data_IF_200572967536
#
_entry.id   IF_200572967536
#
_cell.length_a   1.000
_cell.length_b   1.000
_cell.length_c   1.000
_cell.angle_alpha   90.00
_cell.angle_beta   90.00
_cell.angle_gamma   90.00
#
_symmetry.space_group_name_H-M   'P 1'
#
loop_
_entity.id
_entity.type
_entity.pdbx_description
1 polymer ?
#
# COMPACT_ATOMS: atom_id res chain seq x y z
N UNK A 1 17.66 -22.39 -9.49
CA UNK A 1 16.05 -23.07 -9.01
C UNK A 1 16.35 -24.00 -7.87
N UNK A 2 15.16 -23.22 -6.90
CA UNK A 2 15.11 -24.21 -5.52
C UNK A 2 13.72 -24.94 -5.63
N UNK A 3 14.07 -26.44 -5.11
CA UNK A 3 12.81 -27.27 -5.04
C UNK A 3 12.69 -27.30 -3.65
N UNK A 4 11.17 -27.33 -3.82
CA UNK A 4 10.65 -27.42 -2.60
C UNK A 4 9.52 -28.45 -2.61
N UNK A 5 10.09 -29.53 -1.99
CA UNK A 5 8.93 -30.42 -1.50
C UNK A 5 8.07 -30.44 -0.03
N UNK A 6 6.70 -30.84 -0.89
CA UNK A 6 5.77 -30.68 0.36
C UNK A 6 4.34 -32.00 0.19
N UNK A 7 3.96 -32.53 0.63
CA UNK A 7 3.21 -33.78 0.40
C UNK A 7 1.79 -33.14 -0.31
N UNK A 8 1.33 -31.87 -0.31
CA UNK A 8 0.24 -31.37 -0.42
C UNK A 8 0.58 -30.12 -0.95
N UNK A 9 0.22 -29.80 -2.38
CA UNK A 9 0.63 -28.17 -2.95
C UNK A 9 -0.84 -27.38 -2.69
N UNK A 10 -0.72 -26.55 -1.76
CA UNK A 10 -2.04 -25.67 -1.64
C UNK A 10 -2.15 -24.20 -2.38
N UNK A 11 -3.26 -23.42 -2.83
CA UNK A 11 -3.06 -22.38 -3.15
C UNK A 11 -2.18 -21.23 -2.50
N UNK A 12 -2.41 -21.55 -0.68
CA UNK A 12 -1.94 -20.64 0.32
C UNK A 12 -0.70 -20.86 0.12
N UNK A 13 0.13 -22.05 -0.01
CA UNK A 13 1.31 -22.60 -0.26
C UNK A 13 1.81 -21.75 -1.27
N UNK A 14 1.58 -22.14 -2.30
CA UNK A 14 2.14 -21.43 -4.03
C UNK A 14 2.26 -20.39 -3.55
N UNK A 15 1.24 -19.26 -2.81
CA UNK A 15 0.96 -17.54 -3.29
C UNK A 15 2.41 -17.09 -2.35
N UNK A 16 2.34 -18.17 -1.12
CA UNK A 16 3.37 -17.31 -0.23
C UNK A 16 4.67 -17.40 -0.86
N UNK A 17 5.22 -18.61 -1.06
CA UNK A 17 6.50 -19.20 -1.56
C UNK A 17 6.91 -18.59 -2.74
N UNK A 18 5.61 -18.26 -3.47
CA UNK A 18 6.44 -17.42 -4.68
C UNK A 18 6.19 -16.32 -3.97
N UNK A 19 5.71 -15.24 -3.27
CA UNK A 19 6.22 -14.30 -2.79
C UNK A 19 7.18 -13.66 -2.51
N UNK A 20 7.50 -14.77 -1.47
CA UNK A 20 8.84 -14.87 -0.50
C UNK A 20 10.30 -15.14 -1.42
N UNK A 21 9.91 -16.59 -2.32
CA UNK A 21 11.17 -16.70 -2.65
C UNK A 21 11.49 -16.07 -3.93
N UNK A 22 10.44 -15.57 -4.68
CA UNK A 22 10.16 -15.56 -6.44
C UNK A 22 10.53 -13.77 -6.33
N UNK A 23 9.24 -13.05 -5.49
CA UNK A 23 9.37 -11.56 -5.61
C UNK A 23 9.89 -11.23 -4.92
N UNK A 24 10.24 -11.53 -3.68
CA UNK A 24 11.47 -10.84 -3.07
C UNK A 24 12.79 -11.18 -2.89
N UNK A 25 12.77 -12.25 -3.16
CA UNK A 25 14.32 -12.51 -3.18
C UNK A 25 14.84 -13.27 -4.64
N UNK A 26 13.95 -13.05 -5.49
CA UNK A 26 14.56 -13.17 -6.69
C UNK A 26 14.70 -14.59 -7.11
N UNK A 27 14.57 -15.68 -6.47
CA UNK A 27 14.64 -17.32 -6.66
C UNK A 27 13.94 -17.53 -7.00
N UNK A 28 14.19 -18.56 -8.60
CA UNK A 28 13.05 -19.04 -9.47
C UNK A 28 12.54 -20.81 -8.70
N UNK A 29 11.70 -20.97 -8.35
CA UNK A 29 11.18 -22.17 -7.16
C UNK A 29 10.62 -22.83 -7.99
N UNK A 30 10.53 -24.05 -7.88
CA UNK A 30 9.32 -25.28 -8.76
C UNK A 30 9.12 -26.32 -7.45
N UNK A 31 7.85 -26.74 -7.51
CA UNK A 31 7.25 -27.86 -6.37
C UNK A 31 7.43 -28.77 -6.47
N UNK A 32 7.55 -30.14 -5.61
CA UNK A 32 7.23 -31.17 -5.62
C UNK A 32 6.48 -31.98 -4.74
N UNK A 33 5.62 -33.47 -5.08
CA UNK A 33 5.21 -33.71 -3.94
C UNK A 33 5.83 -35.62 -4.09
N UNK A 34 6.41 -35.50 -4.96
CA UNK A 34 7.20 -36.72 -4.94
C UNK A 34 8.53 -36.75 -3.91
N UNK A 35 8.46 -37.81 -3.85
CA UNK A 35 10.03 -37.85 -2.46
C UNK A 35 11.46 -38.11 -3.50
N UNK A 36 10.75 -38.90 -4.55
CA UNK A 36 11.85 -39.53 -5.17
C UNK A 36 12.50 -38.34 -6.33
N UNK A 37 11.59 -37.49 -6.36
CA UNK A 37 12.28 -36.20 -7.07
C UNK A 37 12.73 -35.54 -6.35
N UNK A 38 12.55 -35.33 -4.99
CA UNK A 38 13.22 -34.34 -4.07
C UNK A 38 14.67 -34.79 -4.00
N UNK A 39 14.46 -36.23 -3.19
CA UNK A 39 15.66 -37.08 -3.18
C UNK A 39 17.00 -36.83 -4.41
N UNK A 40 16.36 -36.94 -5.95
CA UNK A 40 17.17 -37.12 -6.70
C UNK A 40 17.41 -36.21 -7.26
N UNK A 41 17.05 -34.82 -6.40
CA UNK A 41 17.40 -32.94 -6.93
C UNK A 41 18.62 -32.98 -6.00
N UNK A 42 19.86 -32.65 -6.85
CA UNK A 42 21.22 -31.91 -6.72
C UNK A 42 21.56 -30.76 -5.97
N UNK A 43 20.59 -30.08 -6.69
CA UNK A 43 20.46 -28.26 -6.42
C UNK A 43 20.11 -28.05 -4.98
N UNK A 44 20.15 -26.74 -4.76
CA UNK A 44 19.16 -26.30 -3.52
C UNK A 44 17.70 -26.60 -3.62
N UNK A 45 17.13 -27.24 -2.76
CA UNK A 45 16.25 -27.71 -2.20
C UNK A 45 15.68 -27.66 -0.82
N UNK A 46 14.33 -27.35 -0.34
CA UNK A 46 13.52 -27.40 0.72
C UNK A 46 12.62 -28.25 1.18
N UNK A 47 12.87 -28.86 2.08
CA UNK A 47 11.00 -29.71 2.42
C UNK A 47 10.37 -28.71 3.49
N UNK A 48 8.85 -28.75 3.29
CA UNK A 48 7.86 -27.87 4.15
C UNK A 48 6.88 -28.92 4.62
N UNK A 49 6.99 -29.97 5.71
CA UNK A 49 6.19 -30.65 6.44
C UNK A 49 6.11 -31.33 7.53
N UNK A 50 5.71 -32.51 8.31
CA UNK A 50 5.57 -32.27 9.61
C UNK A 50 7.01 -32.99 10.00
N UNK A 51 7.87 -33.66 9.11
CA UNK A 51 8.99 -34.46 9.74
C UNK A 51 9.77 -33.86 8.59
N UNK A 52 11.28 -34.27 8.84
CA UNK A 52 12.11 -34.30 8.10
C UNK A 52 12.52 -35.34 6.85
N UNK A 53 12.86 -35.72 6.03
CA UNK A 53 12.84 -36.47 4.72
C UNK A 53 14.50 -37.10 5.18
N UNK A 54 15.61 -36.29 6.08
CA UNK A 54 16.72 -36.37 5.95
C UNK A 54 17.60 -35.06 6.37
N UNK A 55 18.81 -35.14 5.32
CA UNK A 55 19.10 -34.05 6.25
C UNK A 55 19.64 -32.40 4.91
N UNK A 56 18.59 -32.46 4.31
CA UNK A 56 17.95 -31.37 3.85
C UNK A 56 17.40 -30.41 4.60
N UNK A 57 17.05 -28.52 4.17
CA UNK A 57 16.75 -27.94 4.40
C UNK A 57 15.48 -27.74 5.00
N UNK A 58 14.76 -28.08 6.00
CA UNK A 58 13.80 -28.96 6.28
C UNK A 58 13.63 -27.75 7.40
N UNK A 59 11.38 -26.99 6.95
CA UNK A 59 10.81 -26.71 7.91
C UNK A 59 9.55 -27.09 8.15
N UNK A 60 9.46 -27.50 9.89
CA UNK A 60 8.11 -27.82 9.79
C UNK A 60 7.23 -26.66 9.52
N UNK A 61 5.89 -27.56 8.88
CA UNK A 61 4.32 -26.48 8.34
C UNK A 61 3.61 -26.41 9.43
N UNK A 62 3.14 -24.79 9.78
CA UNK A 62 2.01 -24.98 10.22
C UNK A 62 0.52 -25.28 9.53
N UNK A 63 0.16 -25.69 10.64
CA UNK A 63 -1.27 -26.36 9.51
C UNK A 63 -2.23 -25.10 8.60
N UNK A 64 -1.64 -23.65 9.34
CA UNK A 64 -2.63 -22.27 8.36
C UNK A 64 -2.39 -22.45 7.33
N UNK A 65 -1.30 -22.84 6.23
CA UNK A 65 -1.03 -23.13 5.10
C UNK A 65 -2.27 -24.05 4.29
N UNK A 66 -2.42 -25.12 5.30
CA UNK A 66 -3.52 -26.41 4.51
C UNK A 66 -4.27 -26.63 5.02
N UNK A 67 -5.19 -25.33 5.74
CA UNK A 67 -6.41 -25.12 5.66
C UNK A 67 -7.47 -24.14 4.57
N UNK A 68 -8.78 -24.35 4.92
CA UNK A 68 -9.64 -23.40 3.95
C UNK A 68 -10.11 -22.17 5.34
N UNK A 69 -10.59 -21.23 4.45
CA UNK A 69 -11.29 -20.35 4.93
C UNK A 69 -10.61 -19.83 5.92
N UNK A 70 -11.16 -19.03 7.58
CA UNK A 70 -10.39 -18.40 8.48
C UNK A 70 -11.17 -18.51 9.47
N UNK A 71 -10.60 -18.89 10.81
CA UNK A 71 -10.79 -19.14 12.10
C UNK A 71 -10.04 -18.65 12.70
N UNK A 72 -10.89 -18.15 14.18
CA UNK A 72 -9.56 -17.42 15.46
C UNK A 72 -8.35 -18.78 15.39
N UNK A 73 -7.15 -18.34 15.66
CA UNK A 73 -5.89 -18.83 15.83
C UNK A 73 -4.97 -17.91 17.14
N UNK A 74 -4.69 -18.66 17.81
CA UNK A 74 -3.78 -18.44 18.92
C UNK A 74 -2.30 -18.17 18.53
N UNK A 75 -2.04 -16.88 18.52
CA UNK A 75 -0.70 -16.27 17.94
C UNK A 75 0.30 -16.08 18.94
N UNK A 76 1.36 -16.99 19.24
CA UNK A 76 2.91 -17.17 20.19
C UNK A 76 3.52 -16.33 19.66
N UNK A 77 3.76 -15.30 20.09
CA UNK A 77 4.70 -13.92 19.50
C UNK A 77 6.61 -14.65 20.35
N UNK A 78 7.46 -14.71 19.56
CA UNK A 78 8.81 -14.80 19.80
C UNK A 78 9.58 -14.05 19.14
N UNK A 79 10.69 -13.63 19.94
CA UNK A 79 11.92 -12.90 19.05
C UNK A 79 13.02 -13.75 18.06
N UNK A 80 13.48 -13.52 16.72
CA UNK A 80 14.47 -13.62 16.28
C UNK A 80 15.52 -12.75 15.68
N UNK A 81 16.02 -12.88 16.58
CA UNK A 81 17.26 -11.46 17.17
C UNK A 81 16.57 -10.41 17.32
N UNK A 82 16.50 -9.65 16.06
CA UNK A 82 16.50 -7.63 16.46
C UNK A 82 14.70 -7.89 15.56
N UNK A 83 14.15 -8.81 15.16
CA UNK A 83 12.88 -8.52 14.69
C UNK A 83 11.71 -9.42 15.62
N UNK A 84 10.54 -9.56 15.46
CA UNK A 84 9.71 -10.41 15.86
C UNK A 84 8.55 -11.18 15.43
N UNK A 85 8.84 -12.30 15.43
CA UNK A 85 8.10 -13.44 14.70
C UNK A 85 7.29 -14.63 15.45
N UNK A 86 6.15 -15.16 14.96
CA UNK A 86 5.21 -16.01 14.87
C UNK A 86 5.40 -17.02 14.54
N UNK A 87 4.25 -18.27 14.87
CA UNK A 87 4.47 -19.86 14.97
C UNK A 87 5.65 -20.25 15.32
N UNK A 88 5.78 -20.78 16.37
CA UNK A 88 7.09 -20.75 16.41
C UNK A 88 7.11 -22.73 16.26
N UNK A 89 8.86 -22.85 15.75
CA UNK A 89 9.07 -24.40 15.38
C UNK A 89 9.43 -25.14 16.29
N UNK A 90 10.22 -25.79 16.49
CA UNK A 90 10.94 -26.99 17.12
C UNK A 90 12.60 -27.16 16.70
N UNK A 91 13.19 -27.03 17.79
CA UNK A 91 14.61 -27.18 17.18
C UNK A 91 15.16 -28.39 16.14
N UNK A 92 14.01 -29.12 15.30
CA UNK A 92 14.42 -29.49 14.80
C UNK A 92 14.34 -29.50 12.95
N UNK A 93 13.61 -28.52 13.03
CA UNK A 93 13.54 -27.26 11.84
C UNK A 93 14.71 -26.28 11.82
N UNK A 94 14.96 -25.77 10.82
CA UNK A 94 16.31 -24.80 10.17
C UNK A 94 15.62 -23.98 10.46
N UNK A 95 14.57 -23.47 10.71
CA UNK A 95 14.04 -21.99 10.85
C UNK A 95 13.64 -21.57 12.23
N UNK A 96 12.93 -20.84 13.24
CA UNK A 96 13.23 -20.53 14.40
C UNK A 96 11.66 -20.61 14.69
N UNK A 97 10.96 -20.28 13.40
CA UNK A 97 8.97 -20.24 13.25
C UNK A 97 9.04 -20.66 11.53
N UNK A 98 7.32 -20.73 11.39
CA UNK A 98 6.79 -20.68 9.94
C UNK A 98 7.04 -19.21 9.63
N UNK A 99 7.98 -18.80 8.92
CA UNK A 99 8.24 -17.76 8.12
C UNK A 99 6.59 -17.52 7.24
N UNK A 100 6.58 -18.48 6.30
CA UNK A 100 5.39 -18.94 5.10
C UNK A 100 4.36 -18.89 5.81
N UNK A 101 3.81 -19.62 6.99
CA UNK A 101 2.57 -19.34 7.96
C UNK A 101 2.34 -17.94 8.04
N UNK A 102 3.28 -17.49 8.84
CA UNK A 102 3.73 -15.82 9.02
C UNK A 102 3.54 -14.75 8.61
N UNK A 103 4.39 -15.20 7.33
CA UNK A 103 3.53 -14.27 6.07
C UNK A 103 2.47 -14.49 5.48
N UNK A 104 2.41 -15.26 5.15
CA UNK A 104 0.97 -15.34 4.78
C UNK A 104 -0.41 -15.02 5.40
N UNK A 105 -0.25 -14.60 6.79
CA UNK A 105 -1.12 -14.32 7.53
C UNK A 105 -1.08 -12.83 7.66
N UNK A 106 0.21 -12.31 7.54
CA UNK A 106 0.06 -10.69 7.38
C UNK A 106 0.01 -9.76 6.13
N UNK A 107 0.21 -10.94 4.86
CA UNK A 107 0.11 -10.47 3.56
C UNK A 107 -1.57 -10.65 3.10
N UNK A 108 -2.14 -11.88 3.38
CA UNK A 108 -3.64 -11.82 2.97
C UNK A 108 -4.46 -11.25 4.38
N UNK A 109 -3.90 -10.36 5.72
CA UNK A 109 -4.55 -9.68 6.21
C UNK A 109 -5.88 -10.24 7.12
N UNK A 110 -5.51 -11.39 7.23
CA UNK A 110 -6.11 -12.73 7.70
C UNK A 110 -6.70 -12.00 8.87
N UNK A 111 -6.14 -11.46 9.50
CA UNK A 111 -7.25 -10.76 11.12
C UNK A 111 -8.27 -9.76 10.93
N UNK A 112 -8.53 -9.24 9.62
CA UNK A 112 -9.45 -8.52 8.78
C UNK A 112 -10.69 -8.93 8.29
N UNK A 113 -10.43 -10.67 8.25
CA UNK A 113 -11.69 -11.20 8.06
C UNK A 113 -12.15 -12.06 9.33
N UNK A 114 -11.35 -11.82 10.27
CA UNK A 114 -11.90 -12.11 11.63
C UNK A 114 -13.04 -11.21 12.34
N UNK A 115 -13.85 -11.10 13.16
CA UNK A 115 -15.01 -10.63 13.93
C UNK A 115 -13.94 -9.52 14.43
N UNK A 116 -14.00 -8.07 13.99
CA UNK A 116 -13.08 -7.27 14.99
C UNK A 116 -13.73 -6.00 14.96
N UNK A 117 -13.79 -4.89 16.23
CA UNK A 117 -14.34 -3.50 15.83
C UNK A 117 -13.80 -2.89 14.93
N UNK A 118 -14.68 -1.90 14.42
CA UNK A 118 -14.26 -0.89 13.21
C UNK A 118 -14.06 0.53 13.61
N UNK A 119 -13.26 1.53 13.35
CA UNK A 119 -13.41 3.04 14.15
C UNK A 119 -14.69 3.28 13.46
N UNK A 120 -15.28 4.68 13.62
CA UNK A 120 -16.02 5.96 13.35
C UNK A 120 -16.31 5.54 11.90
N UNK A 121 -15.04 5.59 10.87
CA UNK A 121 -15.01 5.94 9.24
C UNK A 121 -15.27 4.00 8.77
N UNK A 122 -15.47 3.25 9.56
CA UNK A 122 -15.78 1.73 9.07
C UNK A 122 -14.19 1.03 8.71
N UNK A 123 -13.30 1.24 9.37
CA UNK A 123 -11.84 0.76 8.91
C UNK A 123 -11.48 0.05 10.04
N UNK A 124 -10.31 -1.08 9.69
CA UNK A 124 -9.45 -1.52 10.79
C UNK A 124 -8.69 -0.89 11.37
N UNK A 125 -8.87 -0.41 12.72
CA UNK A 125 -7.90 0.38 13.15
C UNK A 125 -6.74 -0.25 13.54
N UNK A 126 -5.53 0.53 13.49
CA UNK A 126 -4.07 0.13 13.57
C UNK A 126 -3.75 -0.62 14.94
N UNK A 127 -4.02 0.37 15.68
CA UNK A 127 -4.25 -0.54 17.67
C UNK A 127 -4.84 -1.52 17.67
N UNK A 128 -6.08 -2.70 16.49
CA UNK A 128 -6.27 -3.61 16.77
C UNK A 128 -5.20 -4.79 16.27
N UNK A 129 -4.11 -4.21 15.15
CA UNK A 129 -3.32 -5.08 14.35
C UNK A 129 -2.69 -5.54 15.52
N UNK A 130 -2.41 -6.92 15.03
CA UNK A 130 -1.24 -7.90 15.70
C UNK A 130 0.20 -6.94 15.56
N UNK A 131 0.17 -6.13 14.59
CA UNK A 131 1.95 -5.79 14.57
C UNK A 131 2.02 -4.49 15.23
N UNK A 132 0.87 -3.76 15.73
CA UNK A 132 1.06 -2.60 16.97
C UNK A 132 0.78 -2.96 17.99
N UNK A 133 -0.14 -4.20 18.51
CA UNK A 133 -0.35 -4.96 19.65
C UNK A 133 1.66 -5.14 20.37
N UNK A 134 2.05 -5.78 19.67
CA UNK A 134 3.74 -6.50 19.77
C UNK A 134 4.15 -5.65 19.21
N UNK A 135 4.34 -4.22 18.94
CA UNK A 135 4.82 -3.33 18.82
C UNK A 135 5.84 -3.15 17.46
N UNK A 136 5.76 -3.99 16.19
CA UNK A 136 6.61 -4.04 15.37
C UNK A 136 5.78 -3.62 14.01
N UNK A 137 4.16 -2.44 14.19
CA UNK A 137 4.14 -1.90 12.79
C UNK A 137 5.36 -0.79 12.13
N UNK A 138 6.03 -0.66 13.09
CA UNK A 138 7.39 0.50 12.44
C UNK A 138 8.37 -0.40 11.33
N UNK A 139 7.98 -1.86 11.23
CA UNK A 139 9.11 -2.72 10.80
C UNK A 139 8.12 -3.66 9.07
N UNK A 140 9.02 -3.68 8.21
CA UNK A 140 8.55 -4.35 7.04
C UNK A 140 9.16 -5.74 7.33
N UNK A 141 8.40 -6.37 8.40
CA UNK A 141 9.25 -8.03 8.90
C UNK A 141 8.59 -9.06 7.84
N UNK A 142 8.32 -8.43 7.09
CA UNK A 142 7.96 -9.92 5.93
C UNK A 142 9.30 -9.73 5.11
N UNK A 143 9.54 -8.59 4.57
CA UNK A 143 10.44 -8.36 4.18
C UNK A 143 12.17 -8.60 5.00
N UNK A 144 12.14 -8.63 6.01
CA UNK A 144 13.58 -8.43 7.01
C UNK A 144 13.61 -9.47 7.13
N UNK A 145 12.26 -10.73 7.12
CA UNK A 145 12.23 -12.20 7.39
C UNK A 145 12.50 -12.82 6.28
N UNK A 146 12.31 -12.45 4.87
CA UNK A 146 12.81 -12.89 3.76
C UNK A 146 14.59 -12.67 3.27
N UNK A 147 15.42 -11.86 3.80
CA UNK A 147 15.85 -11.44 3.37
C UNK A 147 17.13 -12.47 4.54
N UNK A 148 17.10 -12.51 6.13
CA UNK A 148 17.67 -13.43 6.55
C UNK A 148 17.12 -15.00 6.23
N UNK A 149 16.25 -15.29 5.88
CA UNK A 149 15.78 -16.35 4.85
C UNK A 149 16.90 -16.74 3.90
N UNK A 150 17.04 -15.67 3.64
CA UNK A 150 18.15 -16.11 1.73
C UNK A 150 19.41 -15.86 2.64
N UNK A 151 20.11 -15.46 3.72
CA UNK A 151 21.14 -15.36 4.27
C UNK A 151 21.47 -17.10 4.93
N UNK A 152 20.70 -17.64 5.57
CA UNK A 152 20.68 -19.33 6.29
C UNK A 152 20.37 -19.83 4.67
N UNK A 153 19.86 -19.37 3.74
CA UNK A 153 20.10 -20.26 2.63
C UNK A 153 20.98 -20.60 1.90
N UNK A 154 21.79 -19.27 1.40
CA UNK A 154 23.46 -18.92 0.97
C UNK A 154 24.39 -20.04 1.88
N UNK A 155 23.74 -19.70 3.21
CA UNK A 155 24.81 -20.24 3.81
C UNK A 155 25.19 -22.22 3.79
N UNK A 156 23.58 -22.43 3.46
CA UNK A 156 23.35 -24.23 2.73
C UNK A 156 23.86 -24.58 1.56
N UNK A 157 23.78 -23.40 0.50
CA UNK A 157 23.26 -23.68 -0.80
C UNK A 157 24.20 -22.08 -1.40
N UNK A 158 25.39 -22.77 -1.30
CA UNK A 158 26.76 -20.84 -2.25
C UNK A 158 26.32 -20.57 -2.89
N UNK A 159 25.60 -21.67 -4.21
CA UNK A 159 25.79 -21.35 -6.15
C UNK A 159 24.14 -21.24 -5.95
N UNK A 160 23.00 -21.05 -4.88
CA UNK A 160 21.93 -20.59 -5.54
C UNK A 160 21.92 -19.11 -5.51
N UNK A 161 21.27 -19.20 -6.95
CA UNK A 161 21.54 -17.62 -7.84
C UNK A 161 20.13 -16.71 -7.44
N UNK A 162 20.16 -15.99 -7.50
CA UNK A 162 19.09 -14.98 -6.74
C UNK A 162 19.05 -13.32 -7.64
N UNK A 163 17.86 -12.27 -7.21
CA UNK A 163 17.80 -11.62 -8.05
C UNK A 163 18.10 -10.22 -6.34
N UNK A 164 19.21 -9.34 -6.56
CA UNK A 164 19.00 -8.36 -5.37
C UNK A 164 17.94 -7.57 -5.44
N UNK A 165 17.26 -6.57 -4.65
CA UNK A 165 16.65 -5.39 -4.46
C UNK A 165 16.94 -4.15 -4.94
N UNK A 166 16.23 -3.37 -5.00
CA UNK A 166 16.72 -2.02 -5.01
C UNK A 166 15.90 -0.91 -3.97
N UNK A 167 16.50 -0.51 -3.06
CA UNK A 167 15.73 0.83 -2.01
C UNK A 167 15.23 1.53 -3.27
N UNK A 168 13.82 1.96 -3.47
CA UNK A 168 12.84 2.88 -4.42
C UNK A 168 12.10 3.76 -3.37
N UNK A 169 11.90 5.17 -3.83
CA UNK A 169 10.93 5.91 -2.98
C UNK A 169 10.28 6.25 -3.55
N UNK A 170 8.72 6.37 -3.15
CA UNK A 170 7.30 6.99 -4.17
C UNK A 170 6.82 7.92 -3.68
N UNK A 171 6.01 8.88 -4.07
CA UNK A 171 4.90 9.68 -3.25
C UNK A 171 3.85 9.61 -4.46
N UNK A 172 2.27 9.19 -3.29
CA UNK A 172 0.93 9.08 -4.05
C UNK A 172 0.87 10.41 -3.34
N UNK A 173 -0.26 11.03 -4.54
CA UNK A 173 -0.38 12.52 -4.26
C UNK A 173 -2.11 12.56 -4.79
N UNK A 174 -2.85 12.23 -4.15
CA UNK A 174 -4.13 12.59 -3.71
C UNK A 174 -4.91 13.60 -3.77
N UNK A 175 -5.60 13.66 -5.09
CA UNK A 175 -6.69 15.12 -5.38
C UNK A 175 -8.16 14.91 -5.36
N UNK A 176 -8.56 15.36 -3.81
CA UNK A 176 -10.27 15.15 -4.13
C UNK A 176 -11.05 16.21 -5.11
N UNK A 177 -9.64 17.50 -4.63
CA UNK A 177 -10.26 18.83 -5.30
C UNK A 177 -9.25 19.56 -5.95
N UNK A 178 -9.32 19.49 -7.32
CA UNK A 178 -8.11 20.13 -8.16
C UNK A 178 -8.09 21.82 -8.03
N UNK A 179 -9.46 22.37 -7.49
CA UNK A 179 -9.41 23.83 -7.47
C UNK A 179 -10.57 23.85 -5.85
N UNK A 180 -10.02 24.76 -5.29
CA UNK A 180 -10.81 25.19 -3.93
C UNK A 180 -11.69 26.28 -4.33
N UNK A 181 -12.00 27.37 -5.58
CA UNK A 181 -12.01 27.91 -5.75
C UNK A 181 -12.81 28.44 -7.23
N UNK A 182 -11.88 28.43 -7.98
CA UNK A 182 -12.31 27.93 -9.97
C UNK A 182 -13.04 26.93 -10.49
N UNK A 183 -14.24 27.51 -11.07
CA UNK A 183 -14.88 26.14 -11.81
C UNK A 183 -15.57 25.50 -11.13
N UNK A 184 -16.05 25.88 -9.42
CA UNK A 184 -17.26 25.72 -8.87
C UNK A 184 -18.60 26.36 -9.32
N UNK A 185 -19.93 26.01 -9.33
CA UNK A 185 -20.64 26.27 -9.86
C UNK A 185 -21.15 27.72 -8.71
N UNK A 186 -21.86 28.79 -9.63
CA UNK A 186 -22.26 29.72 -8.72
C UNK A 186 -22.98 30.43 -7.64
N UNK A 187 -23.70 29.47 -7.41
CA UNK A 187 -24.37 29.01 -6.12
C UNK A 187 -23.28 28.57 -5.21
N UNK A 188 -22.69 27.51 -5.00
CA UNK A 188 -21.70 26.83 -4.27
C UNK A 188 -20.81 28.25 -3.97
N UNK A 189 -20.28 28.95 -4.90
CA UNK A 189 -19.06 29.75 -5.09
C UNK A 189 -19.90 31.25 -4.20
N UNK A 190 -21.25 31.52 -4.24
CA UNK A 190 -21.57 32.31 -3.43
C UNK A 190 -21.91 31.73 -2.43
N UNK A 191 -22.20 30.99 -1.49
CA UNK A 191 -23.05 30.19 -0.21
C UNK A 191 -21.41 29.53 0.43
N UNK A 192 -20.08 29.82 -0.32
CA UNK A 192 -19.06 29.55 0.64
C UNK A 192 -18.41 30.73 0.75
N UNK A 193 -18.76 31.88 -0.19
CA UNK A 193 -18.26 33.43 0.41
C UNK A 193 -19.27 33.76 1.67
N UNK A 194 -20.03 33.83 1.58
CA UNK A 194 -21.26 34.26 2.54
C UNK A 194 -20.54 33.41 4.03
N UNK A 195 -20.25 32.19 3.83
CA UNK A 195 -19.84 31.48 5.39
C UNK A 195 -18.84 31.74 5.58
N UNK A 196 -17.78 32.38 4.56
CA UNK A 196 -16.39 32.70 5.26
C UNK A 196 -16.54 34.02 5.95
N UNK A 197 -17.42 34.93 5.01
CA UNK A 197 -17.89 36.22 5.63
C UNK A 197 -18.31 36.10 7.10
N UNK A 198 -19.12 35.23 7.26
CA UNK A 198 -20.18 34.89 8.75
C UNK A 198 -19.15 34.26 9.56
N UNK A 199 -18.00 33.31 9.20
CA UNK A 199 -17.36 32.84 10.05
C UNK A 199 -16.22 34.04 10.33
N UNK A 200 -16.18 35.07 9.58
CA UNK A 200 -15.31 36.15 9.70
C UNK A 200 -13.24 35.44 9.36
N UNK A 201 -13.53 35.00 8.37
CA UNK A 201 -12.40 34.09 7.52
C UNK A 201 -12.29 35.13 6.45
N UNK A 202 -11.98 36.41 6.82
CA UNK A 202 -11.88 37.48 5.65
C UNK A 202 -10.98 37.25 4.68
N UNK A 203 -9.64 36.78 5.44
CA UNK A 203 -8.56 36.21 4.30
C UNK A 203 -8.70 35.47 3.36
N UNK A 204 -9.79 34.46 3.60
CA UNK A 204 -10.75 33.56 2.37
C UNK A 204 -11.11 34.16 1.65
N UNK A 205 -12.25 35.19 1.74
CA UNK A 205 -13.19 35.49 1.12
C UNK A 205 -12.34 36.33 -0.08
N UNK A 206 -11.01 37.72 0.40
CA UNK A 206 -9.66 38.28 -0.61
C UNK A 206 -9.53 37.39 -1.51
N UNK A 207 -9.01 36.19 -0.95
CA UNK A 207 -8.26 34.89 -1.59
C UNK A 207 -9.17 34.46 -2.78
N UNK A 208 -10.64 34.13 -2.83
CA UNK A 208 -11.49 34.17 -3.23
C UNK A 208 -11.78 34.75 -4.43
N UNK A 209 -11.99 36.17 -4.07
CA UNK A 209 -11.97 37.62 -4.89
C UNK A 209 -11.05 37.19 -5.81
N UNK A 210 -9.61 37.66 -5.33
CA UNK A 210 -8.54 37.36 -6.25
C UNK A 210 -8.35 36.11 -7.30
N UNK A 211 -8.58 35.26 -6.86
CA UNK A 211 -8.54 34.13 -7.51
C UNK A 211 -9.72 33.73 -8.35
N UNK A 212 -11.02 34.42 -8.51
CA UNK A 212 -12.12 35.41 -9.79
C UNK A 212 -11.55 36.07 -10.47
N UNK A 213 -10.91 36.97 -9.91
CA UNK A 213 -10.31 38.19 -10.95
C UNK A 213 -9.14 37.76 -11.53
N UNK A 214 -8.09 36.84 -11.54
CA UNK A 214 -7.52 35.90 -11.47
C UNK A 214 -5.81 36.88 -10.84
N UNK A 215 -6.35 37.36 -10.72
CA UNK A 215 -5.16 37.85 -9.47
C UNK A 215 -3.85 37.45 -8.78
N UNK A 216 -4.47 35.84 -8.23
CA UNK A 216 -3.77 34.88 -7.86
C UNK A 216 -4.46 33.26 -8.10
N UNK A 217 -3.51 32.30 -7.92
CA UNK A 217 -3.76 31.15 -8.62
C UNK A 217 -4.30 30.40 -7.57
N UNK A 218 -5.38 29.06 -7.65
CA UNK A 218 -6.13 28.84 -6.89
C UNK A 218 -4.97 27.67 -5.80
N UNK A 219 -5.25 28.04 -5.15
CA UNK A 219 -4.82 27.48 -3.99
C UNK A 219 -4.26 25.85 -3.67
N UNK A 220 -5.04 25.31 -4.18
CA UNK A 220 -5.03 23.76 -4.64
C UNK A 220 -4.48 23.58 -5.92
N UNK A 221 -3.93 24.20 -6.85
CA UNK A 221 -4.13 24.16 -8.05
C UNK A 221 -2.48 24.28 -8.04
N UNK A 222 -1.80 22.83 -7.57
CA UNK A 222 -0.06 22.79 -6.82
C UNK A 222 0.85 22.18 -8.18
N UNK A 223 -0.30 21.45 -9.01
CA UNK A 223 0.14 20.23 -10.07
C UNK A 223 1.37 20.85 -10.85
N UNK A 224 1.83 21.95 -11.43
CA UNK A 224 2.69 22.88 -12.12
C UNK A 224 3.82 22.90 -11.34
N UNK A 225 4.14 22.69 -9.74
CA UNK A 225 5.41 23.14 -9.11
C UNK A 225 5.75 21.67 -8.89
N UNK A 226 4.58 20.44 -8.54
CA UNK A 226 4.82 19.18 -8.31
C UNK A 226 5.54 18.69 -9.59
N UNK A 227 4.73 18.76 -10.87
CA UNK A 227 5.56 18.59 -11.96
C UNK A 227 7.32 18.70 -12.20
N UNK A 228 7.43 20.26 -12.05
CA UNK A 228 8.56 20.76 -11.87
C UNK A 228 9.50 19.73 -10.99
N UNK A 229 9.54 19.29 -9.77
CA UNK A 229 9.92 18.83 -8.94
C UNK A 229 10.23 17.41 -9.74
N UNK A 230 9.70 16.63 -9.98
CA UNK A 230 9.52 15.26 -11.04
C UNK A 230 10.30 15.28 -11.92
N UNK A 231 10.43 16.57 -13.07
CA UNK A 231 11.47 17.12 -13.89
C UNK A 231 12.84 16.99 -13.03
N UNK A 232 13.07 18.04 -12.36
CA UNK A 232 14.24 18.05 -11.60
C UNK A 232 15.21 17.37 -11.12
N UNK A 233 14.45 16.45 -10.05
CA UNK A 233 14.99 15.45 -9.65
C UNK A 233 14.60 13.99 -9.90
N UNK A 234 14.02 14.11 -10.78
CA UNK A 234 13.13 12.54 -11.44
C UNK A 234 13.00 11.28 -10.43
N UNK A 235 12.31 12.11 -9.67
CA UNK A 235 11.26 11.38 -8.59
C UNK A 235 10.27 10.59 -8.85
N UNK A 236 9.66 9.57 -8.39
CA UNK A 236 8.85 8.73 -8.60
C UNK A 236 7.52 9.90 -8.27
N UNK A 237 6.43 9.75 -8.52
CA UNK A 237 5.22 10.65 -7.92
C UNK A 237 4.14 9.69 -8.82
N UNK A 238 2.88 9.44 -8.34
CA UNK A 238 1.52 9.09 -8.90
C UNK A 238 0.43 9.88 -8.07
N UNK A 239 -0.56 10.39 -8.89
CA UNK A 239 -1.42 11.22 -8.51
C UNK A 239 -2.90 10.33 -8.72
N UNK A 240 -3.69 10.53 -7.95
CA UNK A 240 -4.90 9.97 -7.45
C UNK A 240 -5.97 11.30 -7.95
N UNK A 241 -7.00 11.18 -8.76
CA UNK A 241 -7.65 12.49 -8.70
C UNK A 241 -9.35 11.83 -8.86
N UNK A 242 -9.83 12.55 -8.08
CA UNK A 242 -11.26 12.06 -7.82
C UNK A 242 -12.40 12.68 -8.71
N UNK A 243 -13.16 11.85 -9.21
CA UNK A 243 -14.08 12.01 -10.43
C UNK A 243 -15.42 11.51 -10.28
N UNK A 244 -16.07 11.62 -8.85
CA UNK A 244 -17.17 11.64 -8.35
C UNK A 244 -17.84 12.84 -8.79
N UNK A 245 -19.12 11.88 -8.48
CA UNK A 245 -20.29 13.14 -8.78
C UNK A 245 -20.30 14.17 -7.26
N UNK A 246 -20.78 14.92 -7.49
CA UNK A 246 -21.20 15.72 -6.20
C UNK A 246 -22.09 15.39 -5.44
N UNK A 247 -21.85 15.25 -3.86
CA UNK A 247 -22.60 14.93 -3.14
C UNK A 247 -22.64 15.66 -1.59
N UNK A 248 -23.14 15.10 -0.62
CA UNK A 248 -23.00 15.26 0.56
C UNK A 248 -21.42 15.05 0.91
N UNK A 249 -20.80 13.74 0.95
CA UNK A 249 -20.04 13.28 1.30
C UNK A 249 -18.57 13.88 0.39
N UNK A 250 -18.88 14.17 -1.24
CA UNK A 250 -17.65 13.93 -2.16
C UNK A 250 -18.39 15.98 -2.84
N UNK A 251 -17.47 16.48 -2.45
CA UNK A 251 -17.57 17.75 -2.65
C UNK A 251 -16.67 18.65 -3.90
N UNK A 252 -16.49 17.78 -5.51
CA UNK A 252 -15.54 17.67 -6.15
C UNK A 252 -16.56 18.66 -7.21
N UNK A 253 -15.14 18.89 -8.26
CA UNK A 253 -15.45 19.70 -9.52
C UNK A 253 -16.13 18.68 -11.08
N UNK A 254 -17.24 19.30 -11.30
CA UNK A 254 -17.80 17.98 -12.54
C UNK A 254 -16.48 18.00 -13.17
N UNK A 255 -16.09 16.17 -13.73
CA UNK A 255 -15.27 16.20 -14.57
C UNK A 255 -15.21 16.81 -15.76
N UNK A 256 -16.66 17.24 -16.74
CA UNK A 256 -16.98 17.52 -17.73
C UNK A 256 -15.74 18.80 -17.64
N UNK A 257 -15.73 19.90 -16.40
CA UNK A 257 -14.95 20.92 -16.53
C UNK A 257 -13.92 20.99 -17.19
N UNK A 258 -13.85 21.67 -18.62
CA UNK A 258 -12.60 21.52 -19.06
C UNK A 258 -10.89 22.31 -18.63
N UNK A 259 -10.98 23.02 -17.56
CA UNK A 259 -9.92 23.20 -16.80
C UNK A 259 -9.36 21.94 -15.84
N UNK A 260 -10.35 21.31 -15.19
CA UNK A 260 -9.68 20.49 -14.31
C UNK A 260 -9.57 18.68 -15.48
N UNK A 261 -9.95 18.35 -16.05
CA UNK A 261 -9.26 17.64 -17.32
C UNK A 261 -7.89 17.99 -18.06
N UNK A 262 -7.93 19.40 -17.96
CA UNK A 262 -6.95 20.19 -18.53
C UNK A 262 -5.62 19.72 -17.30
N UNK A 263 -5.66 20.47 -16.40
CA UNK A 263 -5.00 19.33 -15.33
C UNK A 263 -4.71 18.50 -14.98
N UNK A 264 -5.85 17.39 -15.37
CA UNK A 264 -5.30 15.30 -15.36
C UNK A 264 -4.20 15.21 -16.51
N UNK A 265 -4.93 15.90 -17.24
CA UNK A 265 -4.01 15.78 -18.69
C UNK A 265 -2.42 16.48 -18.86
N UNK A 266 -2.66 17.55 -18.56
CA UNK A 266 -0.81 17.72 -17.77
C UNK A 266 0.17 17.36 -17.09
N UNK A 267 -0.95 16.59 -16.30
CA UNK A 267 -0.46 15.56 -14.87
C UNK A 267 0.22 14.14 -15.72
N UNK A 268 -0.79 13.84 -16.70
CA UNK A 268 -0.90 12.48 -17.35
C UNK A 268 0.31 12.64 -18.12
N UNK A 269 0.86 13.59 -18.48
CA UNK A 269 1.84 13.95 -19.98
C UNK A 269 3.10 13.82 -19.30
N UNK A 270 3.69 13.40 -17.75
CA UNK A 270 4.96 13.44 -16.56
C UNK A 270 4.66 12.76 -15.71
N UNK A 271 3.85 11.93 -15.13
CA UNK A 271 3.18 11.11 -14.32
C UNK A 271 2.63 10.61 -14.64
N UNK A 272 2.57 8.83 -13.61
CA UNK A 272 1.16 8.31 -13.37
C UNK A 272 0.16 8.91 -13.05
N UNK A 273 -1.02 8.45 -13.48
CA UNK A 273 -2.47 8.95 -13.02
C UNK A 273 -3.19 7.57 -12.64
N UNK A 274 -3.68 8.07 -11.70
CA UNK A 274 -4.89 6.96 -11.50
C UNK A 274 -6.11 7.73 -10.66
N UNK A 275 -7.13 6.70 -9.92
CA UNK A 275 -8.62 6.95 -10.03
C UNK A 275 -8.43 6.84 -8.09
N UNK A 276 -8.58 8.60 -7.70
CA UNK A 276 -8.94 8.39 -6.03
C UNK A 276 -10.41 7.95 -5.88
N UNK A 277 -10.69 7.15 -5.76
CA UNK A 277 -12.33 6.71 -5.52
C UNK A 277 -13.13 7.35 -4.86
N UNK A 278 -14.36 7.93 -4.94
CA UNK A 278 -15.37 8.74 -4.60
C UNK A 278 -16.49 7.60 -3.35
N UNK A 279 -16.85 8.19 -2.24
CA UNK A 279 -17.95 7.55 -1.49
C UNK A 279 -18.68 6.98 -1.89
N UNK A 280 -19.55 6.72 -2.71
CA UNK A 280 -20.70 6.04 -3.31
C UNK A 280 -19.89 4.72 -4.14
N UNK A 281 -18.99 5.24 -5.16
CA UNK A 281 -17.74 4.35 -5.76
C UNK A 281 -17.54 2.94 -5.14
N UNK A 282 -16.92 3.30 -3.17
CA UNK A 282 -16.91 2.16 -2.22
C UNK A 282 -18.01 1.48 -2.26
N UNK A 283 -18.80 1.72 -2.38
CA UNK A 283 -20.06 0.60 -2.24
C UNK A 283 -21.12 0.78 -3.09
N UNK A 284 -21.07 0.90 -4.22
CA UNK A 284 -21.40 0.27 -5.41
C UNK A 284 -20.44 0.39 -6.61
N UNK A 285 -20.57 -0.69 -7.37
CA UNK A 285 -19.64 -1.27 -8.45
C UNK A 285 -20.11 -0.21 -9.30
N UNK A 286 -20.99 -0.01 -10.21
CA UNK A 286 -21.31 0.61 -11.25
C UNK A 286 -20.70 2.17 -10.96
N UNK A 287 -21.56 2.56 -9.57
CA UNK A 287 -19.96 4.27 -9.37
C UNK A 287 -18.56 4.05 -9.70
N UNK A 288 -17.90 2.72 -9.45
CA UNK A 288 -16.67 2.97 -9.51
C UNK A 288 -16.58 2.70 -10.99
N UNK A 289 -17.04 1.77 -11.73
CA UNK A 289 -17.67 1.75 -12.90
C UNK A 289 -17.49 3.02 -13.70
N UNK A 290 -18.48 3.89 -13.38
CA UNK A 290 -18.28 5.37 -14.24
C UNK A 290 -17.33 6.09 -13.59
N UNK A 291 -16.73 5.83 -12.36
CA UNK A 291 -15.66 6.96 -12.04
C UNK A 291 -14.30 6.51 -13.01
N UNK A 292 -14.00 5.03 -13.13
CA UNK A 292 -13.14 4.18 -14.35
C UNK A 292 -13.46 5.47 -15.50
N UNK A 293 -14.59 4.85 -16.34
CA UNK A 293 -14.79 5.51 -17.59
C UNK A 293 -14.41 6.87 -17.85
N UNK A 294 -14.81 7.52 -16.70
CA UNK A 294 -14.43 9.29 -17.02
C UNK A 294 -12.65 9.63 -16.79
N UNK A 295 -12.39 8.78 -15.99
CA UNK A 295 -10.92 8.85 -16.24
C UNK A 295 -10.14 8.54 -17.53
N UNK A 296 -10.48 7.42 -18.01
CA UNK A 296 -9.97 6.57 -18.95
C UNK A 296 -10.34 7.87 -20.30
N UNK A 297 -11.88 8.55 -20.08
CA UNK A 297 -12.19 9.13 -21.25
C UNK A 297 -11.17 10.62 -21.41
N UNK A 298 -10.86 11.02 -19.75
CA UNK A 298 -9.83 12.37 -19.48
C UNK A 298 -8.61 12.00 -19.74
N UNK A 299 -7.74 10.62 -20.13
CA UNK A 299 -6.38 10.72 -20.27
C UNK A 299 -6.41 9.55 -21.61
N UNK A 300 -7.10 9.51 -22.40
CA UNK A 300 -7.28 8.59 -23.29
C UNK A 300 -6.45 7.26 -23.22
N UNK A 301 -6.46 6.97 -21.99
CA UNK A 301 -5.41 5.55 -22.09
C UNK A 301 -6.41 4.68 -20.67
N UNK A 302 -6.16 3.23 -20.16
CA UNK A 302 -6.59 2.72 -19.60
C UNK A 302 -6.32 2.93 -18.25
N UNK A 303 -6.87 2.97 -17.13
CA UNK A 303 -6.71 3.49 -15.97
C UNK A 303 -6.58 2.09 -14.99
N UNK A 304 -5.58 1.64 -14.49
CA UNK A 304 -4.75 0.35 -13.90
C UNK A 304 -4.62 0.71 -12.32
N UNK A 305 -4.28 2.22 -11.93
CA UNK A 305 -3.99 2.51 -10.80
C UNK A 305 -5.26 3.22 -9.96
N UNK A 306 -5.09 2.85 -8.29
CA UNK A 306 -6.63 2.77 -7.81
C UNK A 306 -5.98 3.33 -6.12
N UNK A 307 -7.18 4.21 -5.82
CA UNK A 307 -6.62 4.62 -4.15
C UNK A 307 -8.14 4.91 -3.64
N UNK A 308 -7.93 3.82 -2.38
CA UNK A 308 -9.50 4.52 -1.97
C UNK A 308 -9.33 5.78 -0.85
N UNK A 309 -10.45 6.85 -0.85
CA UNK A 309 -10.17 8.20 -0.27
C UNK A 309 -10.59 8.08 1.18
N UNK A 310 -11.61 6.88 1.37
CA UNK A 310 -11.72 6.90 2.83
C UNK A 310 -11.19 5.54 3.56
N UNK A 311 -10.03 5.21 3.16
CA UNK A 311 -9.11 4.06 3.43
C UNK A 311 -9.95 2.41 4.54
N UNK A 312 -11.36 2.55 3.90
CA UNK A 312 -12.03 1.50 4.31
C UNK A 312 -11.83 0.25 3.22
N UNK A 313 -11.06 -0.69 3.63
CA UNK A 313 -10.72 -1.84 2.39
C UNK A 313 -12.06 -2.59 2.17
N UNK A 314 -12.44 -2.91 3.18
CA UNK A 314 -13.83 -4.04 3.25
C UNK A 314 -14.13 -4.78 2.74
N UNK A 315 -12.43 -5.89 3.05
CA UNK A 315 -11.93 -6.87 2.33
C UNK A 315 -13.24 -7.89 2.68
N UNK A 316 -13.36 -8.77 1.03
CA UNK A 316 -12.70 -8.71 -0.29
C UNK A 316 -13.33 -8.36 -0.76
N UNK A 317 -14.62 -7.49 -0.49
CA UNK A 317 -15.43 -7.07 -1.75
C UNK A 317 -14.87 -5.83 -2.71
N UNK A 318 -14.43 -4.95 -1.50
CA UNK A 318 -13.71 -3.84 -2.53
C UNK A 318 -12.95 -4.28 -3.11
N UNK A 319 -12.00 -5.25 -3.13
CA UNK A 319 -10.94 -6.02 -4.28
C UNK A 319 -11.34 -6.46 -4.97
N UNK A 320 -12.24 -6.85 -4.66
CA UNK A 320 -12.89 -8.01 -6.00
C UNK A 320 -13.55 -7.33 -6.73
N UNK A 321 -14.10 -5.80 -6.26
CA UNK A 321 -15.02 -5.14 -7.29
C UNK A 321 -13.85 -4.54 -8.24
N UNK A 322 -12.52 -3.89 -7.75
CA UNK A 322 -11.42 -3.80 -8.59
C UNK A 322 -11.01 -5.11 -9.57
N UNK A 323 -10.77 -6.15 -8.77
CA UNK A 323 -10.75 -6.90 -10.18
C UNK A 323 -11.71 -7.21 -11.19
N UNK A 324 -12.77 -7.10 -11.31
CA UNK A 324 -13.85 -7.13 -12.31
C UNK A 324 -13.80 -6.44 -13.02
N UNK A 325 -13.36 -4.96 -12.81
CA UNK A 325 -13.38 -3.47 -13.28
C UNK A 325 -11.49 -3.81 -14.21
N UNK A 326 -10.84 -4.97 -13.84
CA UNK A 326 -9.69 -4.93 -14.43
C UNK A 326 -8.77 -3.86 -14.02
N UNK A 327 -9.01 -2.91 -13.39
CA UNK A 327 -7.65 -2.37 -12.09
C UNK A 327 -7.25 -3.06 -11.30
N UNK A 328 -5.78 -3.15 -11.78
CA UNK A 328 -4.87 -4.17 -11.09
C UNK A 328 -3.53 -3.63 -10.26
N UNK A 329 -3.79 -2.08 -10.31
CA UNK A 329 -2.88 -1.54 -8.70
C UNK A 329 -3.30 -1.09 -7.68
N UNK A 330 -3.58 -1.54 -6.53
CA UNK A 330 -4.29 -0.86 -5.46
C UNK A 330 -3.33 -0.22 -4.84
N UNK A 331 -3.43 1.07 -4.24
CA UNK A 331 -2.45 2.25 -3.38
C UNK A 331 -3.28 2.33 -1.74
N UNK A 332 -4.20 1.39 -1.41
CA UNK A 332 -5.18 1.84 -0.31
C UNK A 332 -4.30 1.28 0.90
N UNK A 333 -3.44 -0.03 0.64
CA UNK A 333 -2.55 -0.35 1.65
C UNK A 333 -2.04 -0.14 2.55
N UNK A 334 -2.79 0.75 3.86
CA UNK A 334 -2.07 1.84 4.45
C UNK A 334 -3.02 1.66 6.27
N UNK A 335 -2.49 2.84 6.95
CA UNK A 335 -3.24 3.48 8.00
C UNK A 335 -2.77 4.99 7.75
N UNK A 336 -3.93 5.54 7.62
CA UNK A 336 -4.07 7.11 7.66
C UNK A 336 -3.54 8.00 8.64
N UNK A 337 -4.40 7.14 9.76
CA UNK A 337 -4.03 7.67 11.17
C UNK A 337 -2.39 7.28 12.06
N UNK A 338 -1.64 6.70 11.54
CA UNK A 338 -0.25 5.85 12.09
C UNK A 338 0.79 5.54 10.82
N UNK A 339 1.79 6.02 11.05
CA UNK A 339 2.72 5.10 10.11
C UNK A 339 3.08 4.01 10.32
N UNK A 340 3.34 2.96 9.54
CA UNK A 340 3.58 1.76 9.46
C UNK A 340 3.11 1.31 8.56
N UNK A 341 3.76 -0.38 8.03
CA UNK A 341 3.26 -1.52 7.40
C UNK A 341 1.84 -2.20 7.87
N UNK A 342 0.88 -1.96 7.47
CA UNK A 342 -0.15 -2.59 7.53
C UNK A 342 -0.03 -3.80 7.14
N UNK A 343 0.60 -4.72 6.26
CA UNK A 343 0.50 -5.85 5.61
C UNK A 343 2.45 -6.42 6.08
N UNK A 344 2.63 -5.55 6.72
CA UNK A 344 3.92 -6.61 7.23
C UNK A 344 5.18 -6.32 6.47
N UNK A 345 4.84 -5.43 5.10
CA UNK A 345 5.52 -5.58 4.32
C UNK A 345 5.77 -3.73 3.42
N UNK A 346 6.91 -3.48 3.34
CA UNK A 346 7.05 -2.35 2.33
C UNK A 346 7.24 -2.71 0.63
N UNK A 347 7.20 -3.92 0.39
CA UNK A 347 7.13 -4.69 -1.13
C UNK A 347 5.78 -4.88 -1.63
N UNK A 348 5.46 -4.79 -2.93
CA UNK A 348 4.21 -4.81 -3.31
C UNK A 348 3.68 -6.29 -3.32
N UNK A 349 2.46 -6.87 -2.78
CA UNK A 349 2.19 -8.33 -3.40
C UNK A 349 0.97 -8.70 -4.19
N UNK A 350 0.67 -9.49 -4.90
CA UNK A 350 -0.79 -9.96 -5.07
C UNK A 350 -2.25 -10.42 -3.99
N UNK A 351 -2.99 -9.67 -3.95
CA UNK A 351 -3.89 -10.24 -2.96
C UNK A 351 -4.27 -11.47 -3.55
N UNK A 352 -4.64 -12.03 -2.22
CA UNK A 352 -5.03 -13.73 -1.67
C UNK A 352 -6.68 -13.37 -1.61
N UNK A 353 -7.59 -13.34 -1.92
CA UNK A 353 -9.24 -14.25 -1.43
C UNK A 353 -9.02 -14.73 -0.78
N UNK A 354 -8.84 -14.80 0.37
CA UNK A 354 -9.20 -16.04 1.50
C UNK A 354 -10.68 -16.80 1.51
N UNK A 355 -11.82 -16.35 0.81
CA UNK A 355 -13.15 -16.68 0.69
C UNK A 355 -13.22 -17.61 -0.31
N UNK A 356 -11.99 -17.22 -1.49
CA UNK A 356 -12.57 -17.90 -2.68
C UNK A 356 -10.93 -19.40 -2.59
N UNK A 357 -10.00 -18.97 -1.70
CA UNK A 357 -8.52 -19.43 -1.90
C UNK A 357 -8.04 -19.37 -3.23
N UNK A 358 -7.93 -17.96 -3.49
CA UNK A 358 -7.18 -17.72 -4.58
C UNK A 358 -6.45 -16.57 -4.68
N UNK A 359 -4.79 -16.60 -5.74
CA UNK A 359 -4.33 -15.16 -5.65
C UNK A 359 -5.48 -14.76 -6.70
N UNK A 360 -5.69 -13.16 -6.40
CA UNK A 360 -6.40 -12.63 -7.33
C UNK A 360 -4.96 -12.13 -8.47
N UNK A 361 -5.26 -11.08 -9.75
CA UNK A 361 -4.53 -10.26 -10.38
C UNK A 361 -4.29 -8.57 -9.98
N UNK A 362 -5.43 -8.12 -8.60
CA UNK A 362 -5.21 -7.03 -8.03
C UNK A 362 -3.28 -7.27 -7.25
N UNK A 363 -2.48 -6.12 -7.62
CA UNK A 363 -1.00 -6.00 -6.52
C UNK A 363 -1.51 -4.78 -5.60
N UNK A 364 -1.18 -5.01 -4.90
CA UNK A 364 -1.37 -4.24 -3.71
C UNK A 364 0.11 -3.50 -3.90
N UNK A 365 0.04 -2.25 -3.42
CA UNK A 365 1.01 -1.49 -3.54
C UNK A 365 1.05 -1.02 -2.00
N UNK A 366 1.54 -1.43 -0.81
CA UNK A 366 1.18 -1.24 0.37
C UNK A 366 1.85 0.63 0.41
N UNK A 367 1.49 1.41 1.32
CA UNK A 367 2.45 2.35 1.64
C UNK A 367 2.63 2.92 2.93
N UNK A 368 3.33 3.54 3.66
CA UNK A 368 4.11 3.19 4.88
C UNK A 368 3.65 4.71 6.02
N UNK A 369 3.75 5.33 5.11
CA UNK A 369 3.00 7.12 5.86
C UNK A 369 2.29 7.82 4.67
N UNK A 370 1.16 8.29 5.78
CA UNK A 370 0.55 9.32 5.45
C UNK A 370 0.17 10.69 6.03
N UNK A 371 0.47 11.79 5.14
CA UNK A 371 0.51 13.34 5.47
C UNK A 371 -0.28 13.83 6.86
N UNK A 372 -1.62 12.88 6.68
CA UNK A 372 -2.45 13.41 7.74
C UNK A 372 -1.75 13.39 9.07
N UNK A 373 -1.27 12.41 9.19
CA UNK A 373 -0.65 12.39 11.01
C UNK A 373 0.32 13.39 11.12
N UNK A 374 0.69 14.60 10.39
CA UNK A 374 1.04 15.82 10.62
C UNK A 374 0.21 16.53 11.50
N UNK A 375 -0.86 16.68 11.37
CA UNK A 375 -2.28 17.52 11.50
C UNK A 375 -2.29 16.92 13.25
N UNK A 376 -1.79 15.76 13.15
CA UNK A 376 -2.27 15.08 15.09
C UNK A 376 -1.31 14.79 15.77
N UNK A 377 -0.35 14.93 14.88
CA UNK A 377 1.23 14.72 16.04
C UNK A 377 2.42 15.57 16.06
N UNK A 378 2.83 15.41 16.71
CA UNK A 378 3.92 16.37 16.87
C UNK A 378 5.12 16.10 15.68
N UNK A 379 5.17 17.44 15.03
CA UNK A 379 6.03 17.74 13.73
C UNK A 379 7.56 16.91 13.95
N UNK A 380 7.86 17.35 14.81
CA UNK A 380 9.63 16.61 14.91
C UNK A 380 9.34 14.92 15.41
N UNK A 381 8.66 14.47 16.02
CA UNK A 381 8.22 13.38 16.12
C UNK A 381 8.09 12.56 14.95
N UNK A 382 6.99 13.12 14.42
CA UNK A 382 6.69 12.61 12.95
C UNK A 382 7.83 12.14 11.79
N UNK A 383 8.49 13.21 11.71
CA UNK A 383 10.24 13.28 11.23
C UNK A 383 11.09 12.51 11.48
N UNK A 384 10.95 11.88 13.03
CA UNK A 384 12.06 10.84 13.83
C UNK A 384 11.55 10.03 13.23
N UNK A 385 10.02 9.53 13.27
CA UNK A 385 9.43 8.29 13.00
C UNK A 385 9.31 8.15 11.27
N UNK A 386 9.46 8.71 10.46
CA UNK A 386 9.55 8.93 9.36
C UNK A 386 11.23 8.10 9.23
N UNK A 387 12.18 9.29 9.37
CA UNK A 387 13.96 8.66 9.39
C UNK A 387 14.02 7.82 9.27
N UNK A 388 13.49 6.70 10.53
CA UNK A 388 13.51 5.66 10.73
C UNK A 388 12.95 4.94 10.64
N UNK A 389 11.48 4.27 9.54
CA UNK A 389 10.82 3.85 8.50
C UNK A 389 11.80 4.08 7.49
N UNK A 390 12.57 4.50 6.55
CA UNK A 390 12.97 5.19 5.50
C UNK A 390 14.57 4.49 5.84
N UNK A 391 14.90 4.12 6.78
CA UNK A 391 16.38 3.03 7.29
C UNK A 391 16.12 1.73 7.65
N UNK A 392 14.76 1.68 7.83
CA UNK A 392 14.11 0.13 8.27
C UNK A 392 13.84 -0.38 6.51
N UNK A 393 13.21 0.95 5.72
CA UNK A 393 13.03 0.23 3.97
C UNK A 393 14.25 -0.34 3.51
N UNK A 394 15.19 0.94 3.82
CA UNK A 394 16.89 0.63 2.96
C UNK A 394 17.41 -0.37 3.76
N UNK A 395 17.49 -1.07 4.60
CA UNK A 395 17.95 -1.72 5.02
C UNK A 395 17.46 -3.39 4.46
N UNK A 396 16.37 -3.14 3.95
CA UNK A 396 15.86 -4.36 2.99
C UNK A 396 15.75 -4.38 1.37
N UNK A 397 16.45 -3.20 1.09
CA UNK A 397 16.56 -2.71 -0.36
C UNK A 397 14.88 -2.50 -0.82
N UNK A 398 13.88 -2.19 -0.09
CA UNK A 398 12.56 -2.29 -0.50
C UNK A 398 11.91 -1.15 -1.41
N UNK A 399 10.40 -0.63 -1.04
CA UNK A 399 10.03 0.26 -1.36
C UNK A 399 9.24 0.94 -0.42
N UNK A 400 10.01 2.70 -0.54
CA UNK A 400 8.97 3.11 0.52
C UNK A 400 7.75 4.03 -0.03
N UNK A 401 6.23 4.13 0.42
CA UNK A 401 5.64 4.59 -0.11
C UNK A 401 4.89 5.42 0.64
N UNK A 402 4.58 6.99 0.09
CA UNK A 402 4.20 7.90 1.37
C UNK A 402 2.54 8.08 0.39
N UNK A 403 1.67 8.79 1.25
CA UNK A 403 0.52 9.78 1.08
C UNK A 403 0.46 11.04 1.20
N UNK A 404 0.27 11.88 0.56
CA UNK A 404 -0.05 13.37 0.58
C UNK A 404 -1.46 14.08 0.02
N UNK A 405 -1.76 14.63 0.02
CA UNK A 405 -3.29 15.53 -0.47
C UNK A 405 -2.22 16.51 -1.14
N UNK A 406 -2.94 17.11 -2.60
CA UNK A 406 -2.97 18.22 -3.00
C UNK A 406 -3.05 19.42 -2.11
N UNK A 407 -4.05 19.21 -0.70
CA UNK A 407 -4.09 20.52 -0.08
C UNK A 407 -2.97 20.60 0.85
N UNK A 408 -1.81 19.62 0.98
CA UNK A 408 -1.02 19.74 1.91
C UNK A 408 0.15 20.57 1.01
N UNK A 409 0.40 21.01 -0.01
CA UNK A 409 1.09 21.98 -0.32
C UNK A 409 0.59 23.35 -0.62
N UNK A 410 -0.39 23.44 -0.46
CA UNK A 410 -1.62 24.87 -0.69
C UNK A 410 -1.06 25.78 0.27
N UNK A 411 -1.50 27.15 -0.14
CA UNK A 411 -1.01 28.35 0.13
C UNK A 411 -2.10 27.96 1.87
N UNK A 412 -2.75 27.05 2.29
CA UNK A 412 -3.85 27.21 2.87
C UNK A 412 -2.92 26.13 4.25
N UNK A 413 -1.83 25.64 3.63
CA UNK A 413 -0.95 24.40 4.67
C UNK A 413 -0.05 25.21 5.01
N UNK A 414 1.24 24.41 5.64
CA UNK A 414 2.60 24.75 5.66
C UNK A 414 3.14 24.06 4.87
N UNK A 415 2.79 24.65 3.69
CA UNK A 415 3.96 24.00 2.40
C UNK A 415 5.07 23.94 2.55
N UNK A 416 5.83 24.46 3.00
CA UNK A 416 7.31 24.28 3.38
C UNK A 416 7.62 23.18 4.04
N UNK A 417 6.86 22.87 4.97
CA UNK A 417 7.25 21.76 5.86
C UNK A 417 6.74 20.45 5.14
N UNK A 418 5.59 19.96 4.56
CA UNK A 418 5.24 19.42 3.16
C UNK A 418 6.18 19.15 2.45
N UNK A 419 6.16 19.76 1.87
CA UNK A 419 8.10 19.86 1.09
C UNK A 419 9.29 19.24 1.17
N UNK A 420 9.18 19.99 2.99
CA UNK A 420 10.61 19.00 3.54
C UNK A 420 10.31 18.01 4.07
N UNK A 421 8.92 17.15 4.09
CA UNK A 421 8.58 15.90 4.49
C UNK A 421 8.81 15.10 3.47
N UNK A 422 8.61 15.71 1.88
CA UNK A 422 8.38 15.33 0.73
C UNK A 422 9.92 14.70 0.58
N UNK A 423 10.74 16.05 0.15
CA UNK A 423 12.09 16.54 0.06
C UNK A 423 13.09 14.92 1.06
N UNK A 424 12.64 15.40 2.31
CA UNK A 424 13.43 14.19 3.00
C UNK A 424 13.72 12.26 2.75
N UNK A 425 11.99 12.28 2.28
CA UNK A 425 11.98 10.84 1.59
C UNK A 425 12.24 10.52 0.10
N UNK A 426 12.37 11.52 -0.67
CA UNK A 426 13.18 11.35 -1.76
C UNK A 426 14.56 11.48 -1.95
N UNK A 427 14.93 12.14 -1.20
CA UNK A 427 16.51 11.96 -0.78
C UNK A 427 17.27 10.87 -0.29
N UNK A 428 16.37 10.01 0.10
CA UNK A 428 16.93 8.70 1.09
C UNK A 428 17.14 7.52 -0.27
N UNK A 429 16.75 7.89 -1.20
CA UNK A 429 16.99 7.12 -2.68
C UNK A 429 18.16 7.69 -2.79
#
# INVERSE_FOLDING_TARGET
MLLIYTQKVTPRIMYVFKHLCSHLLGIPIKFTSKIEEFIAHEGAKISYGKQALGNEFFIQKVDLLMEQGFSEIEIKIQTWDDTVCFFPLPESSDLPFDIFAASFYLLSRYEEYLPHVKDEAGRFPAGESLAAQESFLHKPVVDIWALKFLEILLDRFPDLEYTPRKFRTGSIITSENTFIYKNKGFLRSFMGMMLDLFSLQLGKVVDRLQVWTRLKDDPHNIFEDLIELIKEHNIYMIFMFQLSDFSIHDRNISHNRIPHRAVIKSVADYAQVGLLVGYYAMEDIQNLRKEKLRLEEIVHNTVDHVMNSKYDLKLPDHYNSLTELEITNDHSMGYPEKSGFRAGTCSPFLFYDINMEVTTPLKIHPYAFNSQIINTTNKTKVMEELTRMLEEVKAVDGKFRAVFKNSDFSAYSDKDLYYSFLKHIHEAE
#
